data_IF_827584543559
#
_entry.id   IF_827584543559
#
_cell.length_a   1.000
_cell.length_b   1.000
_cell.length_c   1.000
_cell.angle_alpha   90.00
_cell.angle_beta   90.00
_cell.angle_gamma   90.00
#
_symmetry.space_group_name_H-M   'P 1'
#
loop_
_entity.id
_entity.type
_entity.pdbx_description
1 polymer ?
#
# COMPACT_ATOMS: atom_id res chain seq x y z
N UNK A 1 0.67 -7.07 12.78
CA UNK A 1 0.03 -6.41 12.21
C UNK A 1 -1.70 -5.84 12.86
N UNK A 2 -1.93 -4.82 12.93
CA UNK A 2 -2.82 -4.21 13.44
C UNK A 2 -4.13 -3.29 12.33
N UNK A 3 -5.28 -4.19 12.06
CA UNK A 3 -6.10 -3.54 11.31
C UNK A 3 -6.54 -2.33 11.95
N UNK A 4 -6.16 -1.21 11.86
CA UNK A 4 -6.80 0.31 12.61
C UNK A 4 -8.63 0.23 12.20
N UNK A 5 -9.40 -0.03 11.08
CA UNK A 5 -10.76 -0.37 10.71
C UNK A 5 -11.25 -1.01 11.88
N UNK A 6 -10.47 -2.18 12.66
CA UNK A 6 -11.42 -3.43 13.06
C UNK A 6 -11.40 -3.30 14.48
N UNK A 7 -10.24 -3.10 14.76
CA UNK A 7 -9.62 -2.66 16.06
C UNK A 7 -10.26 -2.22 17.27
N UNK A 8 -10.56 -2.71 18.56
CA UNK A 8 -11.21 -2.50 20.06
C UNK A 8 -10.18 -1.08 20.37
N UNK A 9 -10.90 -0.33 21.14
CA UNK A 9 -9.95 0.65 22.36
C UNK A 9 -9.45 -0.53 23.11
N UNK A 10 -9.79 -1.14 23.56
CA UNK A 10 -9.63 -2.62 24.60
C UNK A 10 -7.81 -3.13 24.01
N UNK A 11 -8.18 -3.66 23.21
CA UNK A 11 -6.65 -4.24 22.13
C UNK A 11 -5.84 -2.98 21.74
N UNK A 12 -6.11 -1.58 21.85
CA UNK A 12 -5.39 -0.69 21.92
C UNK A 12 -4.67 -0.40 22.97
N UNK A 13 -5.35 -0.15 24.35
CA UNK A 13 -4.35 -0.26 25.76
C UNK A 13 -3.78 -1.48 25.87
N UNK A 14 -4.49 -2.23 25.46
CA UNK A 14 -3.38 -3.33 25.81
C UNK A 14 -2.31 -3.75 25.03
N UNK A 15 -1.88 -3.10 23.53
CA UNK A 15 -0.75 -2.75 22.91
C UNK A 15 0.31 -1.99 23.58
N UNK A 16 -0.30 -1.28 24.06
CA UNK A 16 0.64 -0.02 24.96
C UNK A 16 0.59 -0.80 26.24
N UNK A 17 0.56 -1.61 27.07
CA UNK A 17 0.79 -2.56 27.85
C UNK A 17 1.24 -3.98 27.39
N UNK A 18 1.69 -4.27 26.47
CA UNK A 18 2.53 -5.31 26.36
C UNK A 18 3.78 -5.29 25.63
N UNK A 19 4.62 -5.65 27.07
CA UNK A 19 6.06 -5.45 27.33
C UNK A 19 6.84 -5.57 26.32
N UNK A 20 6.60 -6.29 25.23
CA UNK A 20 7.15 -6.18 23.77
C UNK A 20 7.87 -4.89 23.03
N UNK A 21 6.47 -3.67 23.52
CA UNK A 21 6.92 -2.73 22.65
C UNK A 21 7.65 -1.68 23.47
N UNK A 22 8.40 -2.21 24.37
CA UNK A 22 9.56 -1.54 24.67
C UNK A 22 10.75 -2.27 24.43
N UNK A 23 10.79 -3.30 23.64
CA UNK A 23 12.21 -3.48 22.95
C UNK A 23 11.94 -2.68 21.77
N UNK A 24 13.49 -2.20 21.76
CA UNK A 24 13.91 -1.42 20.60
C UNK A 24 13.82 -2.07 19.32
N UNK A 25 13.93 -3.27 19.27
CA UNK A 25 13.58 -3.89 17.74
C UNK A 25 12.12 -4.33 17.48
N UNK A 26 11.53 -4.03 18.23
CA UNK A 26 10.19 -4.27 17.68
C UNK A 26 9.08 -3.22 16.69
N UNK A 27 8.82 -4.01 16.03
CA UNK A 27 8.62 -3.02 14.62
C UNK A 27 6.49 -2.99 14.99
N UNK A 28 5.96 -1.78 15.38
CA UNK A 28 4.37 -1.39 14.77
C UNK A 28 3.96 -1.23 13.74
N UNK A 29 3.23 -2.23 13.40
CA UNK A 29 2.50 -1.73 12.16
C UNK A 29 1.13 -1.74 11.63
N UNK A 30 0.37 -0.37 11.41
CA UNK A 30 -0.83 0.28 11.88
C UNK A 30 -1.32 0.24 10.54
N UNK A 31 -2.47 -0.72 9.77
CA UNK A 31 -2.95 -0.36 8.67
C UNK A 31 -4.69 0.46 8.57
N UNK A 32 -4.49 1.58 7.42
CA UNK A 32 -5.22 2.32 7.44
C UNK A 32 -5.48 2.78 8.94
N UNK A 33 -4.10 3.48 9.37
CA UNK A 33 -4.46 4.64 10.37
C UNK A 33 -5.52 5.55 10.94
N UNK A 34 -5.77 6.30 9.26
CA UNK A 34 -6.49 7.33 9.09
C UNK A 34 -8.25 6.85 9.80
N UNK A 35 -8.41 5.51 9.43
CA UNK A 35 -9.47 4.78 10.31
C UNK A 35 -9.54 5.34 11.71
N UNK A 36 -8.11 5.28 12.59
CA UNK A 36 -8.72 5.90 13.93
C UNK A 36 -8.93 7.52 14.72
N UNK A 37 -8.68 8.30 13.45
CA UNK A 37 -8.65 9.32 13.39
C UNK A 37 -10.57 9.36 12.88
N UNK A 38 -11.28 8.52 12.58
CA UNK A 38 -12.90 8.72 12.11
C UNK A 38 -13.19 7.85 13.26
N UNK A 39 -12.63 7.50 14.32
CA UNK A 39 -13.69 6.65 15.26
C UNK A 39 -12.69 7.14 16.46
N UNK A 40 -12.25 8.49 16.28
CA UNK A 40 -11.85 9.53 17.47
C UNK A 40 -11.09 8.92 18.51
N UNK A 41 -10.43 7.74 18.16
CA UNK A 41 -9.07 6.83 18.89
C UNK A 41 -7.67 6.97 18.87
N UNK A 42 -7.88 8.04 18.04
CA UNK A 42 -6.14 8.27 18.11
C UNK A 42 -4.72 8.93 19.01
N UNK A 43 -6.45 8.98 20.84
CA UNK A 43 -5.19 9.43 21.71
C UNK A 43 -4.84 8.63 22.33
N UNK A 44 -5.30 7.68 21.68
CA UNK A 44 -5.04 6.20 22.77
C UNK A 44 -3.27 5.84 22.18
N UNK A 45 -3.43 5.56 20.79
CA UNK A 45 -1.81 5.69 19.73
C UNK A 45 -0.93 6.69 20.33
N UNK A 46 -1.75 7.92 20.36
CA UNK A 46 -0.48 8.94 20.42
C UNK A 46 0.16 8.85 21.83
N UNK A 47 -0.39 8.41 22.78
CA UNK A 47 0.84 7.93 23.71
C UNK A 47 1.77 6.78 23.91
N UNK A 48 1.18 5.86 23.04
CA UNK A 48 2.14 4.77 22.82
C UNK A 48 2.96 5.07 22.29
N UNK A 49 2.87 5.68 20.88
CA UNK A 49 4.45 6.41 20.16
C UNK A 49 5.22 7.14 20.61
N UNK A 50 4.90 7.86 22.10
CA UNK A 50 5.53 8.65 23.03
C UNK A 50 6.51 7.96 23.70
N UNK A 51 5.77 6.87 24.22
CA UNK A 51 6.39 5.48 25.21
C UNK A 51 7.06 5.13 24.97
N UNK A 52 6.65 4.63 23.97
CA UNK A 52 7.18 3.22 23.44
C UNK A 52 8.54 3.39 22.92
N UNK A 53 9.85 2.64 22.81
CA UNK A 53 11.49 2.68 21.68
C UNK A 53 11.10 1.75 20.57
N UNK A 54 10.09 1.23 20.11
CA UNK A 54 9.52 0.62 19.11
C UNK A 54 9.60 1.51 17.74
N UNK A 55 9.92 0.75 16.66
CA UNK A 55 9.74 1.52 15.10
C UNK A 55 7.82 1.43 14.89
N UNK A 56 7.78 2.31 14.80
CA UNK A 56 6.22 2.61 14.37
C UNK A 56 6.08 2.91 12.46
N UNK A 57 4.97 1.77 12.02
CA UNK A 57 4.70 2.29 10.26
C UNK A 57 3.39 2.28 10.45
N UNK A 58 2.93 3.36 9.60
CA UNK A 58 1.57 3.58 9.28
C UNK A 58 1.03 3.62 7.92
N UNK A 59 0.15 2.94 7.60
CA UNK A 59 -0.40 3.51 5.92
C UNK A 59 -1.49 4.02 5.90
N UNK A 60 -2.06 5.07 5.47
CA UNK A 60 -3.19 5.78 5.14
C UNK A 60 -3.17 6.11 3.82
N UNK A 61 -4.75 5.98 3.46
CA UNK A 61 -5.56 6.58 2.15
C UNK A 61 -5.45 7.71 2.22
N UNK A 62 -4.88 8.74 1.33
CA UNK A 62 -5.28 9.64 0.92
C UNK A 62 -5.95 10.49 -0.10
N UNK A 63 -7.24 10.64 0.76
CA UNK A 63 -8.58 10.89 -0.08
C UNK A 63 -8.16 12.23 -0.90
N UNK A 64 -7.49 12.15 -2.05
CA UNK A 64 -7.00 13.85 -2.81
C UNK A 64 -6.33 14.63 -2.37
N UNK A 65 -5.23 15.21 -2.86
CA UNK A 65 -4.31 15.97 -2.51
C UNK A 65 -5.51 17.18 -2.56
N UNK A 66 -5.19 18.14 -1.70
CA UNK A 66 -5.71 19.50 -1.06
C UNK A 66 -4.52 20.62 -2.07
N UNK A 67 -4.83 21.50 -2.89
CA UNK A 67 -4.28 22.48 -2.45
C UNK A 67 -3.55 23.48 -1.60
N UNK A 68 -2.85 23.63 -1.45
CA UNK A 68 -2.22 24.46 -0.81
C UNK A 68 -1.26 25.36 -1.14
N UNK A 69 -1.33 26.27 -1.05
CA UNK A 69 -0.60 27.67 -1.88
C UNK A 69 0.16 27.16 -2.82
N UNK A 70 -0.60 26.66 -3.50
CA UNK A 70 -0.62 26.08 -5.23
C UNK A 70 0.38 24.86 -5.02
N UNK A 71 0.31 24.21 -4.17
CA UNK A 71 1.18 23.04 -4.29
C UNK A 71 0.16 21.87 -3.92
N UNK A 72 0.16 20.94 -4.62
CA UNK A 72 -0.90 19.56 -4.21
C UNK A 72 -0.12 18.74 -3.19
N UNK A 73 -0.77 19.01 -1.75
CA UNK A 73 -0.07 18.28 -0.86
C UNK A 73 -1.20 16.62 -0.23
N UNK A 74 -0.71 15.67 -0.42
CA UNK A 74 -2.22 14.34 0.27
C UNK A 74 -2.11 14.78 1.31
N UNK A 75 -3.51 15.27 1.62
CA UNK A 75 -4.42 15.28 2.62
C UNK A 75 -3.85 14.20 3.31
N UNK A 76 -3.41 13.86 4.43
CA UNK A 76 -3.86 12.75 5.38
C UNK A 76 -4.11 13.62 6.64
N UNK A 77 -5.94 13.21 6.77
CA UNK A 77 -6.60 13.77 7.86
C UNK A 77 -5.89 13.33 9.33
N UNK A 78 -4.67 13.57 9.49
CA UNK A 78 -4.60 13.15 11.15
C UNK A 78 -4.20 14.49 11.60
N UNK A 79 -4.52 14.56 13.11
CA UNK A 79 -3.68 15.49 14.05
C UNK A 79 -2.70 16.07 14.00
N UNK A 80 -2.24 17.58 13.66
CA UNK A 80 -1.06 17.78 13.95
C UNK A 80 -0.36 16.93 14.27
N UNK A 81 -0.63 17.10 16.21
CA UNK A 81 0.13 15.98 17.07
C UNK A 81 0.70 15.16 16.33
N UNK A 82 -0.27 13.72 15.68
CA UNK A 82 0.34 12.63 15.03
C UNK A 82 1.14 12.66 13.92
N UNK A 83 0.87 13.15 12.74
CA UNK A 83 1.52 14.25 12.08
C UNK A 83 3.00 14.88 12.59
N UNK A 84 2.97 15.28 13.74
CA UNK A 84 4.98 15.67 13.82
C UNK A 84 5.59 14.20 14.49
N UNK A 85 5.26 13.11 14.60
CA UNK A 85 5.90 12.11 15.21
C UNK A 85 5.98 10.98 13.82
N UNK A 86 5.85 10.88 13.06
CA UNK A 86 6.17 10.16 11.32
C UNK A 86 7.34 11.00 10.91
N UNK A 87 8.48 10.62 11.41
CA UNK A 87 9.66 11.29 10.89
C UNK A 87 10.01 11.26 9.53
N UNK A 88 9.30 10.12 8.85
CA UNK A 88 9.03 10.04 7.45
C UNK A 88 7.95 9.85 7.13
N UNK A 89 7.52 10.43 5.86
CA UNK A 89 6.57 10.14 4.82
C UNK A 89 6.69 9.79 3.78
N UNK A 90 6.35 8.91 3.30
CA UNK A 90 6.14 7.94 1.85
C UNK A 90 5.31 8.29 1.09
N UNK A 91 4.80 8.80 0.28
CA UNK A 91 3.70 8.93 -0.76
C UNK A 91 3.74 8.13 -1.49
N UNK A 92 3.29 7.23 -1.70
CA UNK A 92 2.20 6.69 -3.02
C UNK A 92 1.22 6.87 -4.14
N UNK A 93 1.19 6.95 -4.89
CA UNK A 93 0.52 7.28 -5.95
C UNK A 93 0.23 5.96 -7.31
N UNK A 94 -0.54 6.32 -8.07
CA UNK A 94 -0.41 5.47 -9.03
C UNK A 94 -0.06 5.32 -10.41
N UNK A 95 0.62 4.81 -10.45
CA UNK A 95 1.32 5.23 -11.70
C UNK A 95 0.66 5.37 -12.70
N UNK A 96 1.63 6.56 -13.60
CA UNK A 96 0.98 6.64 -14.87
C UNK A 96 1.08 6.13 -15.91
N UNK A 97 0.79 5.60 -16.83
CA UNK A 97 0.63 4.45 -17.91
C UNK A 97 2.34 4.37 -18.43
N UNK A 98 3.04 5.45 -18.42
CA UNK A 98 4.11 4.86 -18.99
C UNK A 98 4.98 4.64 -17.85
N UNK A 99 4.76 4.92 -16.53
CA UNK A 99 5.69 4.52 -15.42
C UNK A 99 5.09 2.77 -15.19
N UNK A 100 4.04 2.45 -15.49
CA UNK A 100 3.32 1.38 -15.26
C UNK A 100 3.97 0.54 -15.96
N UNK A 101 4.56 1.07 -17.64
CA UNK A 101 4.43 0.27 -18.38
C UNK A 101 6.71 -0.34 -18.09
N UNK A 102 7.10 0.44 -17.79
CA UNK A 102 8.72 0.63 -16.92
C UNK A 102 8.83 -0.51 -15.68
N UNK A 103 7.69 -0.02 -15.13
CA UNK A 103 7.59 -1.33 -14.08
C UNK A 103 7.29 -2.35 -14.05
N UNK A 104 6.47 -2.83 -15.39
CA UNK A 104 5.96 -4.50 -15.89
C UNK A 104 7.66 -4.75 -16.33
N UNK A 105 8.08 -3.96 -17.26
CA UNK A 105 9.34 -4.97 -17.96
C UNK A 105 10.24 -5.06 -16.69
N UNK A 106 10.42 -4.01 -15.78
CA UNK A 106 11.19 -4.21 -14.67
C UNK A 106 11.04 -5.38 -13.69
N UNK A 107 9.41 -5.81 -13.86
CA UNK A 107 9.14 -6.90 -12.82
C UNK A 107 9.31 -8.32 -13.98
N UNK A 108 8.69 -8.06 -15.15
CA UNK A 108 8.80 -9.09 -16.33
C UNK A 108 10.60 -9.62 -15.92
N UNK A 109 11.39 -8.77 -16.00
CA UNK A 109 12.67 -9.34 -15.84
C UNK A 109 13.21 -9.96 -14.57
N UNK A 110 12.68 -9.16 -13.56
CA UNK A 110 13.31 -9.86 -12.33
C UNK A 110 12.64 -11.42 -11.93
N UNK A 111 11.52 -11.43 -12.39
CA UNK A 111 10.44 -12.40 -12.29
C UNK A 111 11.12 -13.67 -13.72
N UNK A 112 11.98 -13.44 -14.77
CA UNK A 112 12.13 -14.06 -15.57
C UNK A 112 11.35 -14.27 -16.90
N UNK A 113 10.23 -13.41 -16.79
CA UNK A 113 9.01 -13.61 -17.53
C UNK A 113 9.32 -13.11 -18.92
N UNK A 114 9.41 -14.04 -19.78
CA UNK A 114 9.12 -13.74 -21.12
C UNK A 114 7.81 -12.94 -21.57
N UNK A 115 8.05 -12.30 -22.58
CA UNK A 115 7.11 -10.84 -23.39
C UNK A 115 6.36 -11.99 -24.71
N UNK A 116 5.58 -12.07 -24.79
CA UNK A 116 5.56 -12.84 -26.61
C UNK A 116 5.51 -11.69 -27.49
N UNK A 117 4.80 -10.54 -27.25
CA UNK A 117 5.22 -9.29 -27.85
C UNK A 117 5.10 -7.97 -27.17
N UNK A 118 5.23 -7.50 -27.41
CA UNK A 118 5.32 -6.09 -26.79
C UNK A 118 3.44 -5.58 -26.52
N UNK A 119 2.68 -6.02 -27.28
CA UNK A 119 0.91 -5.74 -26.82
C UNK A 119 0.75 -6.07 -25.74
N UNK A 120 1.41 -6.92 -25.22
CA UNK A 120 1.15 -8.14 -24.35
C UNK A 120 1.08 -6.65 -22.87
N UNK A 121 2.18 -5.95 -23.05
CA UNK A 121 2.55 -4.83 -21.92
C UNK A 121 1.04 -3.52 -21.98
N UNK A 122 0.84 -3.16 -23.15
CA UNK A 122 0.28 -2.24 -23.62
C UNK A 122 -1.46 -2.47 -23.27
N UNK A 123 -1.86 -3.84 -23.44
CA UNK A 123 -2.75 -4.64 -23.18
C UNK A 123 -3.19 -4.69 -21.55
N UNK A 124 -2.10 -5.22 -20.70
CA UNK A 124 -2.05 -5.31 -19.34
C UNK A 124 -2.22 -3.63 -18.90
N UNK A 125 -1.68 -2.57 -19.28
CA UNK A 125 -1.82 -1.35 -18.81
C UNK A 125 -3.27 -0.86 -18.93
N UNK A 126 -3.57 -0.71 -20.01
CA UNK A 126 -4.80 -0.40 -20.46
C UNK A 126 -5.96 -1.02 -19.65
N UNK A 127 -5.69 -2.75 -19.90
CA UNK A 127 -6.93 -3.15 -18.56
C UNK A 127 -6.80 -3.52 -17.28
N UNK A 128 -5.76 -3.07 -16.74
CA UNK A 128 -5.47 -2.80 -15.37
C UNK A 128 -6.11 -1.75 -15.00
N UNK A 129 -6.11 -0.52 -15.54
CA UNK A 129 -6.38 0.81 -15.54
C UNK A 129 -5.55 1.82 -14.52
N UNK A 130 -4.51 0.96 -14.17
CA UNK A 130 -3.35 1.66 -13.21
C UNK A 130 -2.94 0.88 -12.29
N UNK A 131 -4.20 -0.26 -12.13
CA UNK A 131 -4.28 -0.66 -10.71
C UNK A 131 -3.08 -1.85 -10.68
N UNK A 132 -1.69 -1.77 -10.22
CA UNK A 132 -0.88 -2.88 -10.00
C UNK A 132 -1.10 -3.95 -9.62
N UNK A 133 -2.16 -4.15 -8.43
CA UNK A 133 -2.15 -5.53 -8.44
C UNK A 133 -3.07 -6.40 -9.39
N UNK A 134 -4.00 -5.18 -10.20
CA UNK A 134 -4.18 -6.11 -11.61
C UNK A 134 -2.87 -7.06 -12.46
N UNK A 135 -2.18 -6.20 -12.56
CA UNK A 135 -1.21 -5.97 -13.04
C UNK A 135 -0.08 -7.60 -12.58
N UNK A 136 0.00 -7.06 -11.63
CA UNK A 136 0.57 -8.62 -10.69
C UNK A 136 -0.16 -9.35 -10.67
N UNK A 137 -1.23 -9.85 -10.98
CA UNK A 137 -2.20 -11.45 -11.01
C UNK A 137 -2.20 -11.44 -12.57
N UNK A 138 -1.47 -11.18 -13.15
CA UNK A 138 -1.60 -11.32 -14.68
C UNK A 138 -0.42 -11.39 -15.17
N UNK A 139 0.69 -11.02 -13.99
CA UNK A 139 2.41 -11.43 -14.22
C UNK A 139 2.70 -12.77 -13.84
N UNK A 140 1.68 -12.96 -12.76
CA UNK A 140 1.66 -14.53 -11.96
C UNK A 140 1.49 -15.56 -13.22
N UNK A 141 0.38 -15.26 -13.75
CA UNK A 141 0.33 -16.22 -14.69
C UNK A 141 0.99 -16.77 -15.84
N UNK A 142 1.91 -15.38 -16.47
CA UNK A 142 2.51 -15.50 -16.86
C UNK A 142 4.23 -16.50 -16.17
N UNK A 143 4.40 -16.04 -14.86
CA UNK A 143 5.35 -17.04 -14.49
C UNK A 143 4.90 -18.28 -13.94
N UNK A 144 3.71 -18.61 -14.18
CA UNK A 144 2.88 -20.40 -13.66
C UNK A 144 2.90 -20.90 -15.41
N UNK A 145 3.16 -20.06 -16.22
CA UNK A 145 3.17 -20.85 -17.72
C UNK A 145 4.47 -21.90 -18.21
N UNK A 146 4.41 -22.61 -18.79
CA UNK A 146 5.33 -23.55 -19.70
C UNK A 146 6.18 -22.31 -20.50
N UNK A 147 7.46 -22.49 -19.72
CA UNK A 147 8.68 -21.51 -20.82
C UNK A 147 8.06 -19.70 -20.28
N UNK A 148 7.58 -19.69 -18.69
CA UNK A 148 7.31 -18.54 -18.23
C UNK A 148 6.81 -17.56 -19.07
N UNK A 149 6.37 -17.86 -20.55
CA UNK A 149 6.08 -16.78 -21.53
C UNK A 149 4.53 -16.68 -21.07
N UNK A 150 4.29 -14.98 -21.13
CA UNK A 150 3.08 -14.10 -20.77
C UNK A 150 2.68 -13.51 -22.54
N UNK A 151 1.43 -14.38 -22.64
CA UNK A 151 0.95 -14.14 -23.94
C UNK A 151 -0.06 -13.28 -24.02
N UNK A 152 -0.62 -13.13 -25.45
CA UNK A 152 -1.75 -11.85 -25.36
C UNK A 152 -2.88 -12.55 -25.03
N UNK A 153 -2.89 -14.07 -25.53
CA UNK A 153 -4.42 -14.70 -24.60
C UNK A 153 -4.20 -14.68 -23.69
N UNK A 154 -3.46 -14.81 -22.53
CA UNK A 154 -3.04 -14.64 -21.21
C UNK A 154 -4.13 -13.54 -20.40
N UNK A 155 -3.77 -12.45 -21.25
CA UNK A 155 -3.79 -11.29 -21.04
C UNK A 155 -5.77 -11.04 -21.42
N UNK A 156 -6.12 -11.45 -22.47
CA UNK A 156 -7.39 -11.04 -23.15
C UNK A 156 -8.38 -12.10 -22.06
N UNK A 157 -7.62 -13.57 -21.82
CA UNK A 157 -9.13 -13.98 -21.22
C UNK A 157 -8.95 -13.97 -19.30
N UNK A 158 -7.83 -13.05 -18.96
CA UNK A 158 -7.48 -12.80 -17.33
C UNK A 158 -8.83 -12.18 -17.31
N UNK A 159 -9.95 -12.72 -15.98
CA UNK A 159 -10.90 -11.79 -15.69
C UNK A 159 -10.53 -11.66 -14.14
N UNK A 160 -10.56 -10.47 -13.97
CA UNK A 160 -10.23 -9.67 -12.47
C UNK A 160 -11.47 -9.70 -11.37
N UNK A 161 -11.23 -10.59 -10.73
CA UNK A 161 -12.01 -11.03 -9.47
C UNK A 161 -12.46 -9.60 -8.75
N UNK A 162 -13.31 -8.66 -8.78
CA UNK A 162 -13.34 -7.90 -8.19
C UNK A 162 -13.71 -7.90 -6.28
N UNK A 163 -12.72 -7.78 -5.54
CA UNK A 163 -13.09 -7.72 -4.32
C UNK A 163 -14.16 -7.03 -3.78
N UNK A 164 -15.44 -7.14 -3.43
CA UNK A 164 -16.59 -6.80 -3.11
C UNK A 164 -16.18 -6.15 -1.69
#
# INVERSE_FOLDING_TARGET
>A
MIDCDTVTPGELRQLSRDSSIEDPKTIVYLDEIDALVRREAFNEIKNACDQSPASWIGTAVSLKPKKVKGRRQPIVHWPPEMNRRFSRRIGTVLPNEVNLQAWIHERCREWEINLENEQVVLDMVRRSKSRVRHVLEMLAIGASNPGRTLTDSDIRSFNFVNPD
#
